data_IF_562282091334
#
_entry.id   IF_562282091334
#
_cell.length_a   1.000
_cell.length_b   1.000
_cell.length_c   1.000
_cell.angle_alpha   90.00
_cell.angle_beta   90.00
_cell.angle_gamma   90.00
#
_symmetry.space_group_name_H-M   'P 1'
#
loop_
_entity.id
_entity.type
_entity.pdbx_description
1 polymer ?
#
# COMPACT_ATOMS: atom_id res chain seq x y z
N UNK A 1 6.68 -9.75 8.37
CA UNK A 1 6.74 -8.75 7.89
C UNK A 1 7.99 -7.98 7.13
N UNK A 2 8.93 -7.74 7.89
CA UNK A 2 10.16 -7.25 7.34
C UNK A 2 10.90 -8.62 7.18
N UNK A 3 10.98 -9.47 7.42
CA UNK A 3 11.44 -10.88 7.17
C UNK A 3 10.92 -11.20 5.82
N UNK A 4 10.51 -10.70 5.26
CA UNK A 4 9.73 -11.13 4.09
C UNK A 4 10.60 -10.21 2.79
N UNK A 5 10.70 -8.94 3.43
CA UNK A 5 11.46 -8.00 2.54
C UNK A 5 12.83 -8.36 2.66
N UNK A 6 13.32 -8.43 3.57
CA UNK A 6 14.78 -8.62 4.01
C UNK A 6 14.84 -10.27 3.48
N UNK A 7 14.43 -11.16 3.30
CA UNK A 7 14.36 -12.71 2.22
C UNK A 7 13.92 -12.19 0.77
N UNK A 8 13.64 -11.57 -0.12
CA UNK A 8 13.36 -10.77 -0.98
C UNK A 8 14.56 -10.35 -1.36
N UNK A 9 15.25 -9.27 -0.76
CA UNK A 9 15.84 -8.32 -0.87
C UNK A 9 17.26 -9.35 -0.98
N UNK A 10 17.31 -10.10 0.00
CA UNK A 10 19.01 -11.05 0.25
C UNK A 10 18.80 -12.14 -1.51
N UNK A 11 17.77 -12.56 -1.79
CA UNK A 11 17.40 -13.57 -2.49
C UNK A 11 17.57 -13.53 -4.17
N UNK A 12 17.21 -11.53 -4.28
CA UNK A 12 16.69 -11.12 -5.48
C UNK A 12 17.98 -11.29 -6.73
N UNK A 13 19.05 -11.68 -6.36
CA UNK A 13 20.17 -12.38 -7.44
C UNK A 13 19.40 -13.56 -7.55
N UNK A 14 19.39 -14.75 -6.89
CA UNK A 14 18.37 -15.60 -7.12
C UNK A 14 17.08 -15.96 -7.66
N UNK A 15 16.37 -15.08 -8.10
CA UNK A 15 15.08 -15.36 -8.71
C UNK A 15 14.96 -14.72 -9.77
N UNK A 16 15.52 -15.72 -11.07
CA UNK A 16 15.52 -15.14 -12.71
C UNK A 16 14.30 -14.24 -13.34
N UNK A 17 13.49 -14.74 -12.49
CA UNK A 17 12.03 -15.11 -13.28
C UNK A 17 11.27 -13.75 -12.53
N UNK A 18 11.66 -13.00 -11.41
CA UNK A 18 11.19 -12.05 -10.26
C UNK A 18 11.40 -10.97 -11.52
N UNK A 19 10.41 -9.73 -12.21
CA UNK A 19 10.17 -8.57 -12.67
C UNK A 19 10.25 -7.66 -12.03
N UNK A 20 9.00 -7.68 -11.33
CA UNK A 20 8.21 -6.75 -10.82
C UNK A 20 8.23 -6.95 -9.13
N UNK A 21 8.03 -6.28 -8.23
CA UNK A 21 7.46 -6.44 -7.15
C UNK A 21 6.97 -5.26 -6.69
N UNK A 22 5.44 -5.13 -5.82
CA UNK A 22 4.96 -4.40 -5.59
C UNK A 22 4.60 -4.20 -4.28
N UNK A 23 5.04 -3.52 -3.18
CA UNK A 23 4.79 -3.52 -1.82
C UNK A 23 3.31 -2.49 -1.45
N UNK A 24 2.83 -3.32 -0.90
CA UNK A 24 1.50 -2.46 -0.23
C UNK A 24 1.63 -2.41 1.17
N UNK A 25 1.58 -1.23 2.22
CA UNK A 25 1.83 -1.58 3.43
C UNK A 25 0.32 -0.22 4.42
N UNK A 26 -0.23 -0.90 4.66
CA UNK A 26 -1.44 -0.28 5.35
C UNK A 26 -1.18 -0.08 6.87
N UNK A 27 -1.09 1.14 7.36
CA UNK A 27 -1.05 1.38 8.93
C UNK A 27 -1.78 2.22 9.43
N UNK A 28 -1.80 2.53 10.90
CA UNK A 28 -3.31 3.44 11.36
C UNK A 28 -2.25 4.46 12.01
N UNK A 29 -1.10 4.08 12.44
CA UNK A 29 0.41 5.33 13.11
C UNK A 29 1.14 5.63 12.17
N UNK A 30 1.03 6.87 11.30
CA UNK A 30 2.08 7.37 10.70
C UNK A 30 3.66 7.47 11.12
N UNK A 31 3.81 7.49 13.20
CA UNK A 31 5.26 7.36 13.43
C UNK A 31 5.69 6.20 12.74
N UNK A 32 4.64 4.68 12.61
CA UNK A 32 5.05 3.36 12.57
C UNK A 32 5.47 3.24 11.02
N UNK A 33 4.52 4.18 10.43
CA UNK A 33 4.82 4.19 8.74
C UNK A 33 6.03 4.85 8.50
N UNK A 34 6.47 5.98 9.35
CA UNK A 34 7.82 6.65 9.17
C UNK A 34 9.07 6.38 9.71
N UNK A 35 8.93 5.32 10.87
CA UNK A 35 10.08 4.58 11.21
C UNK A 35 10.63 3.50 10.45
N UNK A 36 9.41 2.83 10.01
CA UNK A 36 9.92 1.89 9.18
C UNK A 36 10.43 1.99 7.44
N UNK A 37 10.22 3.78 7.53
CA UNK A 37 10.42 3.97 6.13
C UNK A 37 12.41 3.74 5.41
N UNK A 38 13.03 4.17 6.52
CA UNK A 38 14.65 3.54 6.32
C UNK A 38 14.80 2.30 5.89
N UNK A 39 14.32 1.57 6.48
CA UNK A 39 14.26 -0.11 5.96
C UNK A 39 13.38 -0.27 4.82
N UNK A 40 12.26 0.22 4.13
CA UNK A 40 11.55 0.08 3.20
C UNK A 40 12.09 0.73 1.96
N UNK A 41 12.54 1.89 2.21
CA UNK A 41 14.11 2.61 0.87
C UNK A 41 14.84 1.65 1.04
N UNK A 42 15.97 1.48 2.12
CA UNK A 42 16.76 0.16 1.75
C UNK A 42 16.26 -0.66 1.17
N UNK A 43 14.96 -1.39 1.27
CA UNK A 43 14.63 -2.95 0.54
C UNK A 43 14.38 -2.52 -1.10
N UNK A 44 13.90 -1.48 -1.44
CA UNK A 44 13.41 -0.32 -2.55
C UNK A 44 14.88 -0.60 -3.14
N UNK A 45 16.30 0.14 -2.55
CA UNK A 45 17.46 0.43 -3.34
C UNK A 45 18.01 -1.16 -3.52
N UNK A 46 17.72 -2.07 -2.83
CA UNK A 46 18.60 -3.44 -3.17
C UNK A 46 17.66 -3.92 -4.22
N UNK A 47 16.67 -3.40 -4.33
CA UNK A 47 15.60 -4.97 -5.09
C UNK A 47 15.96 -4.31 -6.37
N UNK A 48 15.61 -2.47 -6.85
CA UNK A 48 16.12 -1.60 -7.94
C UNK A 48 17.19 -2.18 -8.64
N UNK A 49 18.28 -2.76 -8.66
CA UNK A 49 19.08 -2.89 -9.55
C UNK A 49 18.69 -4.25 -10.36
N UNK A 50 17.67 -5.01 -9.74
CA UNK A 50 17.44 -5.96 -10.71
C UNK A 50 16.43 -6.30 -11.28
N UNK A 51 15.19 -5.96 -10.28
CA UNK A 51 13.61 -5.42 -10.76
C UNK A 51 12.80 -4.10 -10.52
N UNK A 52 11.65 -4.23 -10.92
CA UNK A 52 11.06 -3.26 -10.98
C UNK A 52 10.53 -3.14 -9.55
N UNK A 53 10.47 -2.09 -8.87
CA UNK A 53 9.92 -1.75 -7.32
C UNK A 53 8.88 -0.64 -7.09
N UNK A 54 7.84 -0.85 -6.68
CA UNK A 54 6.50 0.14 -6.88
C UNK A 54 5.83 -0.13 -4.96
N UNK A 55 6.61 1.09 -4.23
CA UNK A 55 5.84 0.97 -3.23
C UNK A 55 5.11 1.91 -2.61
N UNK A 56 4.03 1.85 -2.01
CA UNK A 56 2.65 2.33 -1.60
C UNK A 56 2.34 2.13 -0.28
N UNK A 57 2.06 3.28 0.42
CA UNK A 57 1.85 3.52 2.12
C UNK A 57 0.47 3.97 2.02
N UNK A 58 -0.19 3.43 2.90
CA UNK A 58 -1.50 3.90 3.34
C UNK A 58 -1.74 3.96 4.71
N UNK A 59 -1.83 5.64 5.10
CA UNK A 59 -1.95 5.84 6.77
C UNK A 59 -3.64 6.18 6.63
N UNK A 60 -4.10 5.06 7.41
CA UNK A 60 -5.36 4.33 8.04
C UNK A 60 -5.93 5.35 8.78
N UNK A 61 -5.06 6.16 9.99
CA UNK A 61 -5.55 6.86 10.90
C UNK A 61 -5.55 7.91 10.72
N UNK A 62 -4.89 8.64 9.49
CA UNK A 62 -5.31 10.27 9.04
C UNK A 62 -7.25 10.28 9.25
N UNK A 63 -7.61 9.23 8.20
CA UNK A 63 -9.17 8.69 8.23
C UNK A 63 -9.88 9.79 8.99
N UNK A 64 -9.65 9.13 10.52
CA UNK A 64 -10.50 9.90 11.36
C UNK A 64 -10.53 11.34 11.88
N UNK A 65 -9.09 12.08 11.41
CA UNK A 65 -8.83 13.66 12.00
C UNK A 65 -10.21 14.16 11.04
N UNK A 66 -10.67 13.59 10.08
CA UNK A 66 -11.63 14.28 9.61
C UNK A 66 -12.94 14.16 9.67
N UNK A 67 -13.11 13.33 10.78
CA UNK A 67 -14.31 12.88 11.77
C UNK A 67 -14.35 13.76 13.16
N UNK A 68 -13.19 15.12 13.20
CA UNK A 68 -13.30 15.47 13.96
C UNK A 68 -12.85 17.62 13.87
N UNK A 69 -12.79 17.40 12.59
CA UNK A 69 -13.69 18.80 12.06
C UNK A 69 -14.65 18.87 12.07
N UNK A 70 -15.55 20.14 13.05
CA UNK A 70 -17.02 20.44 12.08
C UNK A 70 -16.50 20.82 10.99
N UNK A 71 -17.47 20.38 10.04
CA UNK A 71 -17.69 20.76 8.29
C UNK A 71 -17.45 22.14 8.34
N UNK A 72 -16.64 22.74 7.41
CA UNK A 72 -16.96 24.05 7.04
C UNK A 72 -18.05 24.06 6.21
N UNK A 73 -19.06 25.48 7.08
CA UNK A 73 -20.65 25.11 6.42
C UNK A 73 -20.54 26.63 5.42
N UNK A 74 -20.85 25.57 3.87
CA UNK A 74 -20.17 25.69 2.96
C UNK A 74 -20.92 27.43 2.29
N UNK A 75 -20.08 28.68 1.81
CA UNK A 75 -21.04 29.67 1.13
C UNK A 75 -22.14 29.96 0.65
N UNK A 76 -23.25 30.44 0.78
CA UNK A 76 -24.06 30.13 0.13
C UNK A 76 -23.95 30.65 -1.78
N UNK A 77 -23.92 29.61 -2.15
CA UNK A 77 -23.96 29.62 -3.63
C UNK A 77 -22.67 28.86 -4.37
N UNK A 78 -22.54 27.55 -4.87
CA UNK A 78 -21.28 27.03 -5.65
C UNK A 78 -21.81 25.46 -4.84
N UNK A 79 -22.17 24.68 -6.33
CA UNK A 79 -21.73 23.41 -6.23
C UNK A 79 -20.26 22.90 -6.64
N UNK A 80 -19.93 22.45 -5.35
CA UNK A 80 -18.42 22.52 -5.13
C UNK A 80 -18.72 20.61 -5.13
N UNK A 81 -18.54 19.76 -6.26
CA UNK A 81 -18.34 18.62 -6.35
C UNK A 81 -17.31 18.18 -5.58
N UNK A 82 -17.61 17.20 -5.01
CA UNK A 82 -16.80 16.64 -3.87
C UNK A 82 -15.63 15.85 -3.54
N UNK A 83 -15.25 15.93 -5.49
CA UNK A 83 -14.12 14.94 -5.41
C UNK A 83 -12.52 15.54 -5.77
N UNK A 84 -12.78 16.81 -5.40
CA UNK A 84 -11.77 17.69 -5.90
C UNK A 84 -10.97 18.49 -4.40
N UNK A 85 -11.86 18.05 -3.38
CA UNK A 85 -11.00 18.88 -2.35
C UNK A 85 -9.98 17.84 -1.46
N UNK A 86 -9.33 16.38 -1.92
CA UNK A 86 -8.53 15.73 -1.63
C UNK A 86 -6.83 15.57 -1.81
N UNK A 87 -6.82 16.28 -2.83
CA UNK A 87 -5.23 16.88 -3.81
C UNK A 87 -4.67 17.95 -2.94
N UNK A 88 -4.90 17.98 -1.69
CA UNK A 88 -3.94 19.18 -0.84
C UNK A 88 -2.90 18.49 -0.59
N UNK A 89 -1.79 18.35 -1.15
CA UNK A 89 -0.19 18.09 -0.94
C UNK A 89 0.53 18.47 0.38
N UNK A 90 0.00 17.88 0.63
CA UNK A 90 1.23 18.27 1.78
C UNK A 90 2.76 17.65 1.92
N UNK A 91 3.60 18.64 2.56
CA UNK A 91 5.10 18.16 2.12
C UNK A 91 5.20 16.70 3.34
N UNK A 92 5.28 15.84 2.10
CA UNK A 92 4.94 14.50 2.56
C UNK A 92 5.58 13.62 1.53
N UNK A 93 5.87 12.13 1.87
CA UNK A 93 6.32 11.35 1.11
C UNK A 93 5.28 11.03 -0.18
N UNK A 94 5.53 11.26 -1.28
CA UNK A 94 4.44 11.08 -2.43
C UNK A 94 4.15 9.54 -2.36
N UNK A 95 4.71 8.13 -1.76
CA UNK A 95 3.83 7.38 -1.72
C UNK A 95 3.25 6.94 -0.50
N UNK A 96 3.27 8.33 0.37
CA UNK A 96 2.13 8.16 1.39
C UNK A 96 0.84 8.57 0.77
N UNK A 97 -0.36 7.70 0.71
CA UNK A 97 -1.79 8.20 0.74
C UNK A 97 -2.62 8.05 1.93
N UNK A 98 -3.71 8.82 2.07
CA UNK A 98 -4.31 9.05 3.43
C UNK A 98 -5.38 7.80 3.23
N UNK A 99 -6.29 6.98 4.18
CA UNK A 99 -7.18 6.42 3.83
C UNK A 99 -7.01 4.87 3.83
N UNK A 100 -7.98 4.05 3.05
CA UNK A 100 -7.78 2.69 3.06
C UNK A 100 -7.43 2.22 1.88
N UNK A 101 -6.97 1.27 1.43
CA UNK A 101 -6.13 0.77 -0.11
C UNK A 101 -7.67 0.35 -1.11
N UNK A 102 -7.35 0.56 -1.79
CA UNK A 102 -8.16 0.24 -3.12
C UNK A 102 -7.63 -0.75 -3.79
N UNK A 103 -8.43 -1.62 -3.24
CA UNK A 103 -7.22 -3.43 -3.83
C UNK A 103 -7.87 -3.36 -5.21
N UNK A 104 -9.44 -3.28 -5.28
CA UNK A 104 -9.76 -3.47 -7.04
C UNK A 104 -8.95 -2.10 -7.73
N UNK A 105 -8.46 -1.46 -7.45
CA UNK A 105 -7.78 -0.52 -8.30
C UNK A 105 -6.46 -0.84 -8.56
N UNK A 106 -5.62 -0.68 -7.45
CA UNK A 106 -4.01 -0.96 -7.33
C UNK A 106 -4.01 -2.45 -7.79
N UNK A 107 -4.50 -3.47 -7.69
CA UNK A 107 -4.75 -4.94 -8.83
C UNK A 107 -4.71 -4.56 -10.29
N UNK A 108 -5.45 -3.72 -10.50
CA UNK A 108 -5.94 -3.25 -11.80
C UNK A 108 -4.11 -2.98 -12.71
N UNK A 109 -3.80 -2.31 -12.07
CA UNK A 109 -2.54 -1.69 -12.52
C UNK A 109 -1.21 -2.57 -12.42
N UNK A 110 -1.38 -4.13 -11.70
CA UNK A 110 -0.70 -4.73 -12.30
C UNK A 110 -0.50 -5.48 -13.23
N UNK A 111 0.37 -5.55 -14.02
CA UNK A 111 0.51 -6.48 -15.48
C UNK A 111 1.78 -7.65 -15.42
N UNK A 112 1.32 -8.47 -15.77
CA UNK A 112 1.96 -9.68 -16.24
C UNK A 112 1.60 -11.37 -16.26
N UNK A 113 1.83 -11.77 -16.25
CA UNK A 113 1.54 -13.71 -15.87
C UNK A 113 2.54 -14.13 -14.81
N UNK A 114 1.55 -14.61 -14.07
CA UNK A 114 2.22 -15.83 -12.78
C UNK A 114 2.04 -14.84 -11.99
N UNK A 115 1.09 -13.85 -11.33
CA UNK A 115 1.43 -12.55 -10.45
C UNK A 115 1.31 -13.56 -8.98
N UNK A 116 2.18 -13.63 -8.12
CA UNK A 116 2.10 -14.03 -6.83
C UNK A 116 1.60 -12.91 -6.14
N UNK A 117 0.50 -12.91 -4.69
CA UNK A 117 0.00 -12.03 -4.04
C UNK A 117 0.58 -12.64 -2.56
N UNK A 118 1.06 -11.93 -1.63
CA UNK A 118 1.28 -12.49 -0.40
C UNK A 118 0.89 -11.51 0.34
N UNK A 119 -0.15 -11.98 1.12
CA UNK A 119 -1.10 -11.02 2.23
C UNK A 119 -1.19 -11.33 3.66
N UNK A 120 -0.20 -10.33 4.29
CA UNK A 120 -0.45 -10.65 5.94
C UNK A 120 -0.85 -9.38 6.36
N UNK A 121 -1.96 -9.28 7.79
CA UNK A 121 -2.68 -8.65 8.22
C UNK A 121 -4.01 -9.20 8.94
N UNK A 122 -5.06 -7.93 9.51
CA UNK A 122 -5.99 -8.18 9.78
C UNK A 122 -7.30 -9.11 8.70
N UNK A 123 -7.69 -9.86 9.62
CA UNK A 123 -8.62 -10.90 8.94
C UNK A 123 -9.72 -10.03 8.00
N UNK A 124 -10.23 -8.84 8.10
CA UNK A 124 -11.19 -8.04 7.39
C UNK A 124 -10.50 -7.61 6.19
N UNK A 125 -9.01 -7.08 6.08
CA UNK A 125 -8.25 -6.64 5.27
C UNK A 125 -7.47 -7.84 3.98
N UNK A 126 -6.97 -8.54 5.17
CA UNK A 126 -6.83 -10.09 4.34
C UNK A 126 -8.04 -10.44 3.35
N UNK A 127 -8.70 -10.87 3.73
CA UNK A 127 -9.95 -11.36 3.15
C UNK A 127 -10.43 -10.19 1.74
N UNK A 128 -10.31 -9.17 1.76
CA UNK A 128 -10.52 -8.30 0.76
C UNK A 128 -9.69 -8.04 -0.58
N UNK A 129 -7.99 -8.04 0.46
CA UNK A 129 -6.58 -8.44 -0.79
C UNK A 129 -6.96 -9.45 -1.38
N UNK A 130 -7.20 -11.29 -0.60
CA UNK A 130 -7.75 -12.40 -0.97
C UNK A 130 -8.89 -12.25 -1.98
N UNK A 131 -9.88 -11.01 -1.82
CA UNK A 131 -11.05 -11.76 -3.36
C UNK A 131 -10.71 -11.07 -4.21
N UNK A 132 -10.06 -9.81 -4.30
CA UNK A 132 -9.57 -9.08 -5.34
C UNK A 132 -8.36 -9.43 -6.58
N UNK A 133 -7.51 -9.95 -5.72
CA UNK A 133 -6.52 -11.03 -6.13
C UNK A 133 -6.65 -11.99 -6.91
N UNK A 134 -7.91 -12.86 -5.90
CA UNK A 134 -8.62 -14.08 -6.68
C UNK A 134 -9.49 -13.88 -7.81
N UNK A 135 -9.72 -12.47 -8.00
CA UNK A 135 -10.87 -12.41 -9.51
C UNK A 135 -9.76 -11.66 -10.66
N UNK A 136 -8.52 -11.44 -10.25
CA UNK A 136 -7.55 -11.53 -10.92
C UNK A 136 -7.09 -12.62 -11.36
N UNK A 137 -7.11 -13.73 -11.04
CA UNK A 137 -6.23 -15.01 -11.10
C UNK A 137 -4.80 -15.09 -10.58
N UNK A 138 -4.48 -13.98 -9.81
CA UNK A 138 -3.49 -14.30 -8.83
C UNK A 138 -3.14 -15.36 -8.19
N UNK A 139 -1.87 -15.58 -7.82
CA UNK A 139 -1.74 -16.72 -6.92
C UNK A 139 -1.85 -16.41 -5.52
N UNK A 140 -3.06 -16.52 -4.36
CA UNK A 140 -2.42 -15.98 -3.04
C UNK A 140 -2.35 -16.76 -2.04
N UNK A 141 -1.46 -16.11 -1.55
CA UNK A 141 -0.68 -16.47 -0.15
C UNK A 141 -0.91 -16.16 1.03
N UNK A 142 -1.48 -16.01 2.03
CA UNK A 142 -2.22 -15.67 3.48
C UNK A 142 -0.98 -16.35 4.44
N UNK A 143 -0.04 -15.16 4.97
CA UNK A 143 0.32 -15.71 6.08
C UNK A 143 0.14 -14.71 7.37
N UNK A 144 -0.35 -15.64 8.28
CA UNK A 144 -0.85 -15.08 9.75
C UNK A 144 0.76 -14.85 10.43
N UNK A 145 1.06 -13.91 11.26
CA UNK A 145 1.96 -13.50 12.23
C UNK A 145 1.10 -13.66 13.45
N UNK A 146 1.21 -14.48 14.20
CA UNK A 146 0.95 -14.53 15.55
C UNK A 146 1.58 -12.99 16.63
N UNK A 147 0.66 -11.98 17.23
CA UNK A 147 2.21 -11.13 17.51
C UNK A 147 1.11 -11.07 19.21
#
# INVERSE_FOLDING_TARGET
>A
MISILEYIATNIAVLPKLKDVTFLWAARDKAMIDYLKGTIDGFASTCARKVRVSIQLFDTGSSRLLDILPAPVPPPGGAIEMDDIFDMALPGDPRISSGRPNFQKLFATIRGEGVGCYVCGPASLRELAVKEASKRGFWVHCETFEF
#
